data_IF_279038638733
#
_entry.id   IF_279038638733
#
_cell.length_a   1.000
_cell.length_b   1.000
_cell.length_c   1.000
_cell.angle_alpha   90.00
_cell.angle_beta   90.00
_cell.angle_gamma   90.00
#
_symmetry.space_group_name_H-M   'P 1'
#
loop_
_entity.id
_entity.type
_entity.pdbx_description
1 polymer ?
#
# COMPACT_ATOMS: atom_id res chain seq x y z
N UNK A 1 4.10 -11.41 13.93
CA UNK A 1 3.21 -10.57 12.69
C UNK A 1 3.87 -9.46 12.10
N UNK A 2 3.94 -9.69 10.55
CA UNK A 2 4.68 -8.74 9.82
C UNK A 2 3.75 -7.46 9.58
N UNK A 3 4.55 -6.30 9.36
CA UNK A 3 3.81 -4.52 9.34
C UNK A 3 5.11 -4.37 7.98
N UNK A 4 4.10 -3.58 7.25
CA UNK A 4 4.53 -2.14 6.27
C UNK A 4 4.26 -1.16 6.71
N UNK A 5 5.22 0.08 6.96
CA UNK A 5 4.80 1.25 6.58
C UNK A 5 5.01 1.80 5.08
N UNK A 6 3.75 2.55 4.38
CA UNK A 6 3.79 3.56 3.38
C UNK A 6 4.17 4.56 3.84
N UNK A 7 4.74 4.88 2.90
CA UNK A 7 5.04 6.41 2.62
C UNK A 7 4.46 6.91 1.82
N UNK A 8 3.47 7.81 1.20
CA UNK A 8 3.26 8.71 0.06
C UNK A 8 3.96 9.93 -0.06
N UNK A 9 4.59 10.21 -1.00
CA UNK A 9 5.04 11.96 -1.15
C UNK A 9 4.56 12.35 -1.78
N UNK A 10 3.93 13.46 -2.63
CA UNK A 10 3.39 14.13 -3.61
C UNK A 10 4.20 14.70 -3.94
N UNK A 11 5.41 14.68 -5.29
CA UNK A 11 6.15 15.01 -5.88
C UNK A 11 5.82 16.20 -7.07
N UNK A 12 4.64 16.24 -7.19
CA UNK A 12 3.79 17.18 -8.18
C UNK A 12 3.87 18.41 -7.72
N UNK A 13 3.48 19.48 -8.46
CA UNK A 13 2.73 20.89 -8.48
C UNK A 13 1.59 20.56 -7.89
N UNK A 14 0.43 19.62 -7.99
CA UNK A 14 -0.94 19.66 -7.98
C UNK A 14 -1.48 19.32 -6.56
N UNK A 15 -2.24 19.28 -5.72
CA UNK A 15 -2.99 18.76 -4.99
C UNK A 15 -3.72 17.34 -5.51
N UNK A 16 -3.26 16.41 -4.73
CA UNK A 16 -3.55 15.14 -5.26
C UNK A 16 -4.61 14.58 -3.94
N UNK A 17 -5.25 13.84 -3.96
CA UNK A 17 -6.15 12.67 -2.84
C UNK A 17 -6.25 11.65 -3.05
N UNK A 18 -5.99 10.65 -2.17
CA UNK A 18 -5.87 9.52 -2.23
C UNK A 18 -7.53 9.34 -2.05
N UNK A 19 -7.98 8.48 -3.39
CA UNK A 19 -9.30 8.03 -3.00
C UNK A 19 -9.38 6.40 -2.59
N UNK A 20 -9.06 5.50 -3.14
CA UNK A 20 -8.47 4.15 -3.18
C UNK A 20 -7.91 3.42 -3.31
N UNK A 21 -7.38 2.15 -2.39
CA UNK A 21 -6.74 0.88 -2.64
C UNK A 21 -7.09 -0.10 -3.30
N UNK A 22 -6.23 -0.53 -4.03
CA UNK A 22 -6.22 -1.71 -4.66
C UNK A 22 -4.45 -2.61 -4.40
N UNK A 23 -4.88 -3.85 -3.59
CA UNK A 23 -3.41 -4.30 -2.84
C UNK A 23 -4.13 -5.96 -3.21
N UNK A 24 -2.96 -6.44 -3.55
CA UNK A 24 -2.87 -7.99 -3.78
C UNK A 24 -2.18 -8.42 -2.53
N UNK A 25 -2.14 -9.14 -1.77
CA UNK A 25 -0.98 -10.00 -0.53
C UNK A 25 -1.18 -11.60 -1.39
N UNK A 26 -0.08 -11.93 -1.43
CA UNK A 26 0.30 -13.37 -1.81
C UNK A 26 0.96 -13.85 -0.50
N UNK A 27 0.47 -15.55 0.53
CA UNK A 27 1.08 -16.33 0.88
C UNK A 27 1.86 -16.65 0.23
N UNK A 28 2.76 -17.61 1.12
CA UNK A 28 4.02 -18.33 0.63
C UNK A 28 3.46 -19.88 0.17
N UNK A 29 1.75 -20.47 0.58
CA UNK A 29 1.28 -21.27 0.39
C UNK A 29 0.39 -20.72 -0.71
N UNK A 30 0.38 -19.41 -1.68
CA UNK A 30 -0.02 -19.62 -3.06
C UNK A 30 -1.57 -18.69 -2.62
N UNK A 31 -1.81 -18.23 -1.44
CA UNK A 31 -3.26 -17.87 -1.04
C UNK A 31 -2.81 -16.69 -1.59
N UNK A 32 -4.39 -15.85 -2.50
CA UNK A 32 -4.30 -14.20 -2.36
C UNK A 32 -5.44 -13.74 -1.82
N UNK A 33 -5.08 -13.00 -0.77
CA UNK A 33 -5.83 -11.71 -0.95
C UNK A 33 -6.23 -10.54 -1.04
N UNK A 34 -7.29 -10.18 -2.01
CA UNK A 34 -7.16 -9.04 -1.86
C UNK A 34 -7.60 -7.92 -1.04
N UNK A 35 -6.88 -6.50 -1.10
CA UNK A 35 -7.24 -5.70 -0.35
C UNK A 35 -8.09 -4.16 -0.72
N UNK A 36 -9.18 -4.75 -1.38
CA UNK A 36 -9.41 -3.35 -2.19
C UNK A 36 -10.59 -2.08 -1.16
N UNK A 37 -10.36 -1.39 -1.23
CA UNK A 37 -11.66 -0.04 -0.37
C UNK A 37 -10.78 1.06 -0.57
N UNK A 38 -12.05 2.16 0.13
CA UNK A 38 -11.91 3.35 0.30
C UNK A 38 -10.51 3.67 0.78
N UNK A 39 -9.69 4.80 0.35
CA UNK A 39 -9.15 5.66 1.38
C UNK A 39 -7.91 4.18 1.27
N UNK A 40 -7.28 4.98 2.86
CA UNK A 40 -6.30 3.93 3.88
C UNK A 40 -6.10 4.65 5.06
N UNK A 41 -6.16 2.92 6.02
CA UNK A 41 -6.95 3.49 7.31
C UNK A 41 -8.22 4.33 7.92
N UNK A 42 -8.70 4.07 7.16
CA UNK A 42 -10.40 5.47 7.70
C UNK A 42 -9.82 6.19 7.03
N UNK A 43 -8.98 7.07 6.08
CA UNK A 43 -8.60 8.09 5.55
C UNK A 43 -8.88 8.54 4.06
N UNK A 44 -9.06 9.45 3.45
CA UNK A 44 -8.26 9.55 2.19
C UNK A 44 -7.59 11.00 2.14
N UNK A 45 -6.49 11.13 2.67
CA UNK A 45 -5.61 12.10 2.47
C UNK A 45 -5.33 12.68 1.19
N UNK A 46 -5.64 14.33 1.59
CA UNK A 46 -5.37 14.92 0.65
C UNK A 46 -3.69 15.72 1.20
N UNK A 47 -2.83 16.06 -0.28
CA UNK A 47 -1.67 16.46 0.03
C UNK A 47 -1.30 17.34 -1.22
N UNK A 48 -1.21 18.06 -0.51
CA UNK A 48 -0.76 19.90 -1.18
C UNK A 48 0.50 19.44 -1.64
N UNK A 49 1.73 20.07 -2.86
CA UNK A 49 2.55 19.69 -3.41
C UNK A 49 3.99 20.32 -2.67
N UNK A 50 4.74 18.70 -2.37
CA UNK A 50 5.92 18.34 -1.33
C UNK A 50 5.00 17.81 0.26
N UNK A 51 4.07 17.39 -0.24
CA UNK A 51 3.60 16.93 1.70
C UNK A 51 3.81 15.30 1.29
N UNK A 52 3.74 14.82 2.64
CA UNK A 52 3.77 13.12 2.63
C UNK A 52 2.82 12.71 3.44
N UNK A 53 2.05 11.79 3.17
CA UNK A 53 1.24 10.94 4.66
C UNK A 53 1.73 9.33 4.53
N UNK A 54 1.91 9.00 6.20
CA UNK A 54 2.27 7.93 6.26
C UNK A 54 1.77 7.50 7.16
N UNK A 55 1.23 6.06 6.77
CA UNK A 55 0.48 4.87 7.63
C UNK A 55 1.33 3.58 7.88
N UNK A 56 0.98 2.96 9.05
CA UNK A 56 1.41 1.71 9.06
C UNK A 56 0.44 0.52 8.99
N UNK A 57 0.45 -0.46 8.27
CA UNK A 57 -0.49 -1.66 8.10
C UNK A 57 0.13 -2.84 8.30
N UNK A 58 -0.96 -3.55 9.42
CA UNK A 58 -0.41 -5.00 9.74
C UNK A 58 -0.82 -6.03 8.05
N UNK A 59 -0.30 -7.11 8.41
CA UNK A 59 -0.09 -7.72 6.85
C UNK A 59 -0.55 -8.87 7.58
N UNK A 60 -1.54 -9.40 7.49
CA UNK A 60 -2.05 -10.85 8.45
C UNK A 60 -0.84 -12.39 7.74
N UNK A 61 0.23 -12.26 8.27
CA UNK A 61 1.24 -12.96 7.40
C UNK A 61 1.70 -13.73 8.60
N UNK A 62 2.27 -15.24 9.06
CA UNK A 62 2.43 -15.44 10.34
C UNK A 62 3.27 -16.34 9.93
N UNK A 63 4.87 -16.12 10.59
CA UNK A 63 5.76 -16.60 10.80
C UNK A 63 5.54 -18.45 10.96
N UNK A 64 6.18 -19.37 10.50
CA UNK A 64 5.93 -20.75 11.18
C UNK A 64 6.96 -20.40 12.44
N UNK A 65 7.08 -21.08 13.74
CA UNK A 65 8.08 -21.29 14.41
C UNK A 65 8.97 -21.78 13.77
N UNK A 66 10.32 -21.78 14.05
CA UNK A 66 11.10 -22.18 14.02
C UNK A 66 11.84 -22.11 12.08
N UNK A 67 10.81 -20.87 11.47
CA UNK A 67 11.10 -20.53 10.05
C UNK A 67 12.60 -20.07 9.95
N UNK A 68 13.16 -20.50 8.92
CA UNK A 68 14.83 -20.16 8.25
C UNK A 68 15.31 -19.05 7.88
N UNK A 69 15.85 -18.11 8.89
CA UNK A 69 16.50 -16.78 7.91
C UNK A 69 16.43 -16.57 6.21
N UNK A 70 15.61 -15.58 5.65
CA UNK A 70 16.00 -15.57 4.12
C UNK A 70 14.53 -16.15 3.49
N UNK A 71 13.89 -16.61 4.31
CA UNK A 71 11.98 -17.73 4.01
C UNK A 71 11.47 -16.60 3.37
N UNK A 72 10.96 -16.19 2.31
CA UNK A 72 9.54 -15.47 1.84
C UNK A 72 8.80 -15.90 2.80
N UNK A 73 7.57 -15.20 3.15
CA UNK A 73 6.50 -15.56 4.26
C UNK A 73 5.36 -15.03 2.99
N UNK A 74 5.73 -14.09 1.95
CA UNK A 74 4.42 -13.64 1.31
C UNK A 74 4.87 -12.16 0.43
N UNK A 75 3.86 -11.85 -0.28
CA UNK A 75 4.19 -10.28 -1.29
C UNK A 75 2.95 -9.65 -1.05
N UNK A 76 3.98 -8.10 -1.83
CA UNK A 76 2.34 -7.25 -1.24
C UNK A 76 2.46 -6.76 -2.79
N UNK A 77 1.68 -6.48 -3.15
CA UNK A 77 1.67 -5.07 -4.80
C UNK A 77 0.07 -5.02 -4.82
N UNK A 78 -0.02 -3.75 -5.92
CA UNK A 78 -1.23 -3.14 -6.15
C UNK A 78 -0.99 -1.79 -7.08
N UNK A 79 -2.07 -0.98 -6.45
CA UNK A 79 -2.12 0.36 -6.77
C UNK A 79 -2.98 1.31 -5.98
N UNK A 80 -2.64 2.66 -5.46
CA UNK A 80 -3.13 3.52 -5.23
C UNK A 80 -4.13 4.36 -5.99
N UNK A 81 -5.59 4.43 -6.04
CA UNK A 81 -6.39 5.59 -7.02
C UNK A 81 -6.18 6.95 -6.37
N UNK A 82 -5.75 7.93 -7.30
CA UNK A 82 -5.82 9.62 -6.48
C UNK A 82 -6.63 10.58 -7.73
N UNK A 83 -6.86 11.75 -7.24
CA UNK A 83 -7.77 12.50 -7.97
C UNK A 83 -6.59 13.27 -8.27
N UNK A 84 -7.14 13.98 -8.89
CA UNK A 84 -6.78 15.67 -8.68
C UNK A 84 -7.60 16.97 -9.05
N UNK A 85 -7.35 17.70 -8.24
CA UNK A 85 -8.01 19.24 -8.95
C UNK A 85 -9.20 19.47 -8.05
N UNK A 86 -9.88 20.69 -8.27
CA UNK A 86 -11.04 20.95 -7.77
C UNK A 86 -12.64 21.16 -8.54
N UNK A 87 -12.62 20.64 -9.96
CA UNK A 87 -13.51 20.82 -11.42
C UNK A 87 -12.85 19.95 -12.43
N UNK A 88 -13.85 18.69 -12.01
CA UNK A 88 -13.08 17.77 -13.50
C UNK A 88 -12.09 16.44 -12.80
N UNK A 89 -12.12 16.07 -11.94
CA UNK A 89 -11.58 14.77 -11.26
C UNK A 89 -10.71 13.92 -12.22
N UNK A 90 -9.41 14.12 -12.73
CA UNK A 90 -8.66 13.10 -13.27
C UNK A 90 -7.85 12.21 -12.41
N UNK A 91 -8.31 11.06 -12.44
CA UNK A 91 -7.90 9.96 -12.17
C UNK A 91 -6.42 9.39 -12.38
N UNK A 92 -5.60 9.34 -11.28
CA UNK A 92 -4.52 8.46 -11.70
C UNK A 92 -3.97 7.64 -10.85
N UNK A 93 -3.28 6.27 -11.26
CA UNK A 93 -2.71 5.17 -10.54
C UNK A 93 -1.13 5.59 -9.88
N UNK A 94 -1.20 5.47 -8.37
CA UNK A 94 0.17 5.11 -8.41
C UNK A 94 0.60 3.95 -8.02
N UNK A 95 1.55 3.18 -8.65
CA UNK A 95 1.70 2.04 -8.77
C UNK A 95 2.64 1.55 -7.58
N UNK A 96 2.00 0.09 -6.45
CA UNK A 96 3.24 -0.48 -5.46
C UNK A 96 3.73 -1.40 -6.48
N UNK A 97 5.15 -1.79 -5.97
CA UNK A 97 5.59 -2.42 -6.95
C UNK A 97 6.05 -4.06 -6.11
N UNK A 98 5.53 -4.73 -6.79
CA UNK A 98 6.14 -5.85 -5.29
C UNK A 98 7.26 -5.96 -4.70
N UNK A 99 6.84 -6.03 -3.00
CA UNK A 99 7.52 -6.01 -2.19
C UNK A 99 7.52 -7.47 -1.31
N UNK A 100 8.21 -8.28 -0.82
CA UNK A 100 8.60 -9.18 0.11
C UNK A 100 8.79 -8.84 1.60
N UNK A 101 8.16 -10.03 2.19
CA UNK A 101 7.92 -9.80 3.55
C UNK A 101 9.05 -11.05 3.82
N UNK A 102 10.24 -11.05 4.45
CA UNK A 102 11.47 -12.03 4.55
C UNK A 102 11.83 -12.36 5.91
N UNK A 103 11.84 -13.75 6.58
CA UNK A 103 12.23 -14.02 7.53
C UNK A 103 13.62 -13.25 7.86
N UNK A 104 14.15 -12.38 9.08
CA UNK A 104 15.31 -12.10 9.56
C UNK A 104 16.33 -13.33 9.43
#
# INVERSE_FOLDING_TARGET
>A
VFGYKVVIANESPRIVQLVRRHLRIRTESGTVAEVNGVGVIGRQPVLTPNEKFSYTCMCPLTAPEGGKSGTVLGSVKGSYDFVTGNAGHKTFQARVHEFFHILP
#
